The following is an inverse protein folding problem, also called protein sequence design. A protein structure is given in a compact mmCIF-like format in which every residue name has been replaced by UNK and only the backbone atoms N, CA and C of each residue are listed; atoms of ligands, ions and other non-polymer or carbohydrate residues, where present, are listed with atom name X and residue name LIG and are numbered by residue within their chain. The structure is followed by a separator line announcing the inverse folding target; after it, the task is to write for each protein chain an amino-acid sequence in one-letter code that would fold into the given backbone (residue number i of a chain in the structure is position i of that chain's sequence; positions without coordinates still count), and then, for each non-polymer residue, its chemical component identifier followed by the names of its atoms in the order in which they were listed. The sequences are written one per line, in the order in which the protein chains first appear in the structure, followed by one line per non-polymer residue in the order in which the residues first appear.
data_IF_509030025104
#
_entry.id   IF_509030025104
#
_cell.length_a   1.000
_cell.length_b   1.000
_cell.length_c   1.000
_cell.angle_alpha   90.00
_cell.angle_beta   90.00
_cell.angle_gamma   90.00
#
_symmetry.space_group_name_H-M   'P 1'
#
loop_
_entity.id
_entity.type
_entity.pdbx_description
1 polymer ?
#
# COMPACT_ATOMS: atom_id res chain seq x y z
N UNK A 1 20.06 -19.22 -22.40
CA UNK A 1 18.81 -18.42 -24.05
C UNK A 1 18.35 -17.63 -23.17
N UNK A 2 18.60 -16.63 -22.77
CA UNK A 2 18.02 -15.36 -22.03
C UNK A 2 16.95 -14.34 -22.81
N UNK A 3 15.69 -14.77 -22.67
CA UNK A 3 14.11 -13.90 -22.45
C UNK A 3 14.31 -12.73 -23.59
N UNK A 4 14.45 -12.70 -24.62
CA UNK A 4 14.22 -11.61 -25.88
C UNK A 4 12.88 -10.55 -25.22
N UNK A 5 13.24 -9.21 -25.51
CA UNK A 5 12.49 -7.90 -25.93
C UNK A 5 10.73 -8.88 -26.21
N UNK A 6 9.98 -8.23 -25.32
CA UNK A 6 8.59 -8.28 -25.76
C UNK A 6 8.06 -7.35 -25.92
N UNK A 7 8.19 -6.30 -26.88
CA UNK A 7 7.37 -5.26 -26.88
C UNK A 7 5.59 -6.24 -27.08
N UNK A 8 5.19 -5.44 -26.56
CA UNK A 8 3.59 -6.06 -26.32
C UNK A 8 2.78 -5.22 -27.69
N UNK A 9 3.07 -3.82 -27.92
CA UNK A 9 2.15 -3.27 -28.28
C UNK A 9 2.57 -1.68 -28.86
N UNK A 10 1.83 -0.98 -29.55
CA UNK A 10 1.84 0.20 -29.92
C UNK A 10 0.69 1.31 -29.87
N UNK A 11 1.79 2.45 -29.41
CA UNK A 11 0.29 3.79 -28.99
C UNK A 11 -0.19 4.25 -30.03
N UNK A 12 -1.10 4.13 -30.56
CA UNK A 12 -2.62 4.33 -31.91
C UNK A 12 -3.45 6.03 -31.33
N UNK A 13 -3.44 5.88 -30.50
CA UNK A 13 -4.45 7.12 -30.21
C UNK A 13 -4.56 7.64 -28.69
N UNK A 14 -5.12 8.68 -28.37
CA UNK A 14 -5.73 9.44 -26.88
C UNK A 14 -7.21 9.58 -27.33
N UNK A 15 -7.75 9.10 -26.01
CA UNK A 15 -8.77 9.73 -25.82
C UNK A 15 -8.95 11.17 -24.73
N UNK A 16 -9.54 12.18 -25.76
CA UNK A 16 -9.71 12.97 -25.24
C UNK A 16 -10.49 13.76 -23.73
N UNK A 17 -11.55 12.27 -23.09
CA UNK A 17 -12.39 12.72 -22.45
C UNK A 17 -11.90 12.06 -21.03
N UNK A 18 -10.80 11.04 -20.99
CA UNK A 18 -10.24 10.15 -20.05
C UNK A 18 -8.73 10.21 -19.60
N UNK A 19 -7.63 11.06 -20.58
CA UNK A 19 -6.29 10.82 -20.08
C UNK A 19 -6.12 9.45 -20.56
N UNK A 20 -6.81 8.67 -21.37
CA UNK A 20 -6.78 7.39 -21.30
C UNK A 20 -5.61 7.28 -23.14
N UNK A 21 -4.76 6.86 -22.86
CA UNK A 21 -3.53 6.69 -24.34
C UNK A 21 -3.73 5.12 -24.85
N UNK A 22 -4.10 5.13 -26.15
CA UNK A 22 -5.08 3.66 -26.72
C UNK A 22 -3.61 3.07 -26.84
N UNK A 23 -3.34 1.71 -26.28
CA UNK A 23 -1.78 1.39 -26.80
C UNK A 23 -3.03 -0.30 -27.72
N UNK A 24 -2.30 -0.31 -28.81
CA UNK A 24 -3.21 -1.55 -29.37
C UNK A 24 -1.84 -3.12 -28.73
N UNK A 25 -2.44 -3.44 -28.93
CA UNK A 25 -1.59 -5.20 -28.13
C UNK A 25 -2.44 -6.18 -29.27
N UNK A 26 -1.55 -7.29 -30.07
CA UNK A 26 -1.92 -8.18 -30.68
C UNK A 26 -2.53 -9.19 -29.65
N UNK A 27 -3.90 -10.26 -30.09
CA UNK A 27 -3.88 -10.96 -29.07
C UNK A 27 -3.12 -12.57 -28.92
N UNK A 28 -2.38 -12.57 -30.30
CA UNK A 28 -1.20 -13.35 -30.09
C UNK A 28 -0.36 -13.51 -29.20
N UNK A 29 0.45 -11.93 -28.40
CA UNK A 29 0.91 -11.64 -27.65
C UNK A 29 0.22 -11.18 -26.27
N UNK A 30 -0.98 -12.42 -25.91
CA UNK A 30 -1.37 -12.39 -25.21
C UNK A 30 -0.89 -12.58 -23.71
N UNK A 31 0.68 -13.52 -23.44
CA UNK A 31 1.37 -13.45 -22.90
C UNK A 31 2.04 -12.32 -22.66
N UNK A 32 2.27 -11.55 -23.34
CA UNK A 32 3.07 -10.43 -23.04
C UNK A 32 2.59 -9.31 -22.39
N UNK A 33 1.24 -8.80 -22.75
CA UNK A 33 -0.08 -8.42 -22.06
C UNK A 33 0.28 -7.82 -20.69
N UNK A 34 0.43 -6.39 -20.29
CA UNK A 34 0.29 -6.22 -19.09
C UNK A 34 -0.44 -6.17 -18.74
N UNK A 35 -0.80 -6.39 -17.38
CA UNK A 35 -1.92 -6.62 -16.21
C UNK A 35 -2.17 -4.85 -15.79
N UNK A 36 -2.62 -4.97 -14.75
CA UNK A 36 -3.47 -3.96 -14.33
C UNK A 36 -2.32 -3.51 -13.00
N UNK A 37 -1.82 -2.66 -12.94
CA UNK A 37 -0.35 -2.11 -11.87
C UNK A 37 0.41 -2.22 -12.95
N UNK A 38 1.16 -2.91 -14.11
CA UNK A 38 2.12 -3.06 -14.44
C UNK A 38 2.70 -1.83 -15.18
N UNK A 39 4.05 -1.40 -14.74
CA UNK A 39 4.56 -0.21 -15.17
C UNK A 39 5.07 -0.92 -16.63
N UNK A 40 4.96 0.64 -17.42
CA UNK A 40 5.20 -0.16 -19.05
C UNK A 40 6.33 1.13 -19.60
N UNK A 41 6.87 0.89 -20.74
CA UNK A 41 7.54 1.89 -21.50
C UNK A 41 6.90 2.63 -22.81
N UNK A 42 6.53 3.61 -23.08
CA UNK A 42 6.83 4.58 -24.53
C UNK A 42 7.35 4.73 -25.16
N UNK A 43 8.36 4.40 -26.43
CA UNK A 43 9.16 4.73 -26.93
C UNK A 43 9.46 4.78 -28.26
N UNK A 44 9.79 5.38 -29.19
CA UNK A 44 10.13 5.09 -30.51
C UNK A 44 11.08 3.58 -30.42
N UNK A 45 11.08 3.32 -31.67
CA UNK A 45 11.79 2.11 -32.54
C UNK A 45 12.99 1.50 -32.47
N UNK A 46 14.17 2.73 -32.77
CA UNK A 46 15.30 2.67 -32.64
C UNK A 46 15.08 3.11 -31.19
N UNK A 47 14.17 2.98 -30.05
CA UNK A 47 14.54 3.58 -28.97
C UNK A 47 15.95 4.55 -28.24
N UNK A 48 15.88 5.30 -29.47
CA UNK A 48 16.40 5.97 -29.52
C UNK A 48 15.99 7.96 -29.20
N UNK A 49 15.98 8.61 -28.09
CA UNK A 49 15.45 9.72 -27.59
C UNK A 49 14.45 9.19 -26.46
N UNK A 50 13.14 10.18 -26.38
CA UNK A 50 12.45 10.05 -25.16
C UNK A 50 12.03 9.17 -24.99
N UNK A 51 11.63 8.51 -23.68
CA UNK A 51 10.52 7.54 -23.61
C UNK A 51 9.91 7.97 -22.53
N UNK A 52 8.88 7.22 -22.22
CA UNK A 52 7.88 7.51 -20.84
C UNK A 52 7.21 6.45 -20.35
N UNK A 53 7.70 6.55 -19.05
CA UNK A 53 7.00 5.41 -18.11
C UNK A 53 5.69 5.80 -17.82
N UNK A 54 4.97 4.78 -17.84
CA UNK A 54 3.53 5.32 -17.53
C UNK A 54 3.01 3.82 -16.95
N UNK A 55 1.78 3.70 -16.09
CA UNK A 55 1.61 3.04 -15.44
C UNK A 55 0.19 1.68 -15.83
N UNK A 56 -0.19 1.42 -15.77
CA UNK A 56 -1.54 0.77 -16.63
C UNK A 56 -2.73 0.54 -15.29
N UNK A 57 -3.55 1.46 -15.23
CA UNK A 57 -4.61 1.80 -14.81
C UNK A 57 -5.64 0.89 -15.00
N UNK A 58 -6.19 0.65 -16.13
CA UNK A 58 -7.13 -0.15 -16.20
C UNK A 58 -6.99 -1.28 -17.27
N UNK A 59 -7.60 -2.71 -18.24
CA UNK A 59 -7.98 -2.74 -19.68
C UNK A 59 -9.19 -2.40 -20.13
N UNK A 60 -9.28 -1.64 -21.36
CA UNK A 60 -10.51 -1.30 -21.72
C UNK A 60 -11.06 -2.13 -22.34
N UNK A 61 -12.01 -3.00 -22.24
CA UNK A 61 -12.99 -3.23 -23.68
C UNK A 61 -13.92 -2.09 -24.27
N UNK A 62 -13.45 -1.53 -24.50
CA UNK A 62 -13.28 -0.43 -25.34
C UNK A 62 -14.25 -1.05 -27.03
N UNK A 63 -15.57 -0.74 -27.45
CA UNK A 63 -16.09 -0.80 -29.03
C UNK A 63 -14.99 -0.02 -29.76
N UNK A 64 -13.80 0.23 -29.94
CA UNK A 64 -12.82 0.86 -31.06
C UNK A 64 -13.93 1.89 -31.62
N UNK A 65 -13.87 3.18 -31.92
CA UNK A 65 -14.62 4.55 -32.55
C UNK A 65 -14.10 3.81 -34.23
N UNK A 66 -13.53 3.25 -34.59
CA UNK A 66 -13.62 2.66 -35.80
C UNK A 66 -14.51 1.65 -35.96
N UNK A 67 -15.68 1.03 -35.55
CA UNK A 67 -16.11 -0.46 -35.30
C UNK A 67 -17.64 -0.08 -34.70
N UNK A 68 -17.75 1.56 -33.86
CA UNK A 68 -19.28 2.49 -33.64
C UNK A 68 -20.75 1.87 -34.39
N UNK A 69 -20.51 1.01 -35.56
CA UNK A 69 -21.71 0.16 -35.82
C UNK A 69 -21.40 -1.33 -35.66
N UNK A 70 -22.10 -2.13 -35.16
CA UNK A 70 -22.10 -3.12 -34.75
C UNK A 70 -21.74 -4.44 -33.75
N UNK A 71 -22.49 -4.69 -32.75
CA UNK A 71 -21.73 -5.52 -31.97
C UNK A 71 -20.96 -6.66 -32.47
N UNK A 72 -19.42 -6.47 -32.27
CA UNK A 72 -18.19 -7.55 -32.74
C UNK A 72 -18.53 -8.84 -32.72
N UNK A 73 -19.46 -9.25 -31.34
CA UNK A 73 -19.93 -10.35 -31.37
C UNK A 73 -20.91 -11.09 -32.06
N UNK A 74 -21.87 -10.36 -32.67
CA UNK A 74 -22.69 -10.28 -33.53
C UNK A 74 -22.39 -10.50 -34.95
N UNK A 75 -21.68 -9.26 -35.22
CA UNK A 75 -20.96 -9.21 -36.83
C UNK A 75 -20.42 -10.90 -37.00
N UNK A 76 -19.14 -11.23 -35.92
CA UNK A 76 -18.43 -12.20 -36.36
C UNK A 76 -19.25 -13.53 -36.76
N UNK A 77 -19.94 -13.62 -35.60
CA UNK A 77 -21.15 -14.98 -35.93
C UNK A 77 -22.19 -14.55 -36.93
N UNK A 78 -22.60 -13.61 -37.09
CA UNK A 78 -23.30 -13.21 -38.76
C UNK A 78 -22.13 -13.23 -40.14
N UNK A 79 -21.31 -13.19 -39.77
CA UNK A 79 -20.15 -13.22 -40.97
C UNK A 79 -19.72 -14.90 -41.18
N UNK A 80 -19.41 -15.64 -39.92
CA UNK A 80 -19.11 -16.74 -39.71
C UNK A 80 -20.11 -17.50 -40.07
N UNK A 81 -21.59 -17.33 -39.68
CA UNK A 81 -22.64 -18.09 -40.35
C UNK A 81 -23.09 -17.58 -42.00
N UNK A 82 -22.90 -16.93 -42.43
CA UNK A 82 -23.40 -16.07 -43.73
C UNK A 82 -22.31 -17.00 -45.09
N UNK A 83 -20.84 -16.50 -44.63
CA UNK A 83 -20.53 -16.55 -45.20
C UNK A 83 -19.39 -18.24 -45.59
N UNK A 84 -19.92 -19.15 -44.82
CA UNK A 84 -19.17 -20.82 -44.28
C UNK A 84 -17.77 -20.60 -44.31
N UNK A 85 -16.88 -19.49 -43.90
CA UNK A 85 -16.15 -19.24 -43.99
C UNK A 85 -15.42 -19.23 -42.76
N UNK A 86 -14.18 -19.75 -42.32
CA UNK A 86 -13.48 -19.38 -41.12
C UNK A 86 -12.57 -17.92 -41.17
N UNK A 87 -12.70 -17.24 -40.05
CA UNK A 87 -11.98 -15.80 -40.06
C UNK A 87 -10.84 -15.70 -40.26
N UNK A 88 -10.08 -14.47 -41.08
CA UNK A 88 -8.15 -14.92 -41.30
C UNK A 88 -7.67 -14.55 -39.93
N UNK A 89 -6.59 -15.28 -39.82
CA UNK A 89 -5.69 -15.10 -38.38
C UNK A 89 -5.42 -13.52 -38.58
N UNK A 90 -6.02 -12.42 -39.33
CA UNK A 90 -5.60 -11.16 -39.53
C UNK A 90 -7.10 -10.34 -39.06
N UNK A 91 -8.26 -10.79 -39.22
CA UNK A 91 -9.30 -10.59 -39.03
C UNK A 91 -9.39 -11.08 -37.23
N UNK A 92 -9.35 -12.32 -37.02
CA UNK A 92 -8.93 -12.70 -35.57
C UNK A 92 -8.14 -11.10 -34.95
N UNK A 93 -7.18 -10.76 -35.06
CA UNK A 93 -6.26 -10.05 -34.37
C UNK A 93 -6.70 -8.86 -34.56
N UNK A 94 -7.57 -8.24 -35.40
CA UNK A 94 -8.46 -7.03 -35.56
C UNK A 94 -9.80 -6.88 -34.71
N UNK A 95 -10.09 -8.36 -33.91
CA UNK A 95 -11.50 -7.97 -33.67
C UNK A 95 -10.88 -8.70 -32.08
N UNK A 96 -9.54 -9.00 -31.72
CA UNK A 96 -9.33 -9.32 -30.07
C UNK A 96 -7.75 -8.51 -30.02
N UNK A 97 -7.92 -6.92 -29.81
CA UNK A 97 -7.09 -6.04 -29.65
C UNK A 97 -7.13 -5.78 -28.02
N UNK A 98 -6.69 -5.84 -27.24
CA UNK A 98 -6.66 -4.70 -25.90
C UNK A 98 -6.31 -3.14 -26.13
N UNK A 99 -7.14 -2.75 -25.16
CA UNK A 99 -6.94 -1.24 -25.29
C UNK A 99 -6.36 -1.07 -23.44
N UNK A 100 -5.66 -0.19 -23.35
CA UNK A 100 -5.47 0.24 -21.55
C UNK A 100 -5.97 1.15 -21.30
N UNK A 101 -5.96 1.81 -20.37
CA UNK A 101 -6.28 2.94 -20.04
C UNK A 101 -4.65 2.56 -19.16
N UNK A 102 -3.76 4.12 -19.44
CA UNK A 102 -2.40 3.86 -18.84
C UNK A 102 -2.03 5.61 -18.24
N UNK A 103 -1.21 5.98 -16.96
CA UNK A 103 -1.03 7.32 -16.50
C UNK A 103 0.65 7.48 -16.85
N UNK A 104 0.92 8.55 -17.40
CA UNK A 104 2.50 8.70 -17.69
C UNK A 104 2.55 9.27 -16.39
N UNK A 105 3.62 8.64 -15.86
CA UNK A 105 4.56 8.63 -14.72
C UNK A 105 6.09 10.04 -14.68
N UNK A 106 6.24 9.91 -15.65
CA UNK A 106 7.66 10.52 -16.09
C UNK A 106 7.95 10.03 -17.43
N UNK A 107 9.44 10.83 -17.82
CA UNK A 107 10.29 10.80 -18.85
C UNK A 107 11.24 10.44 -18.91
N UNK A 108 11.86 9.88 -19.42
CA UNK A 108 13.79 9.27 -19.85
C UNK A 108 14.33 8.87 -20.72
N UNK A 109 15.65 9.22 -21.26
CA UNK A 109 15.94 8.93 -22.92
C UNK A 109 16.91 7.46 -22.45
N UNK A 110 17.74 7.27 -21.79
CA UNK A 110 18.90 6.42 -21.23
C UNK A 110 18.13 5.07 -20.79
N UNK A 111 18.97 4.50 -19.89
CA UNK A 111 18.99 3.50 -18.68
C UNK A 111 17.78 4.10 -17.57
N UNK A 112 17.14 5.13 -17.83
CA UNK A 112 16.63 5.55 -16.47
C UNK A 112 17.20 6.05 -15.55
N UNK A 113 18.28 6.89 -15.43
CA UNK A 113 19.06 7.50 -14.52
C UNK A 113 18.80 8.73 -14.63
N UNK A 114 18.33 9.25 -15.83
CA UNK A 114 17.83 10.56 -16.43
C UNK A 114 16.15 10.54 -16.17
N UNK A 115 15.42 9.98 -15.50
CA UNK A 115 13.96 9.94 -14.87
C UNK A 115 13.55 11.23 -14.36
N UNK A 116 12.37 11.96 -15.00
CA UNK A 116 11.99 13.20 -14.42
C UNK A 116 10.54 12.99 -14.52
N UNK A 117 9.71 13.16 -13.23
CA UNK A 117 8.28 13.13 -13.24
C UNK A 117 7.58 14.09 -14.09
N UNK A 118 8.14 15.05 -14.27
CA UNK A 118 7.49 15.95 -15.36
C UNK A 118 7.73 15.99 -16.62
N UNK A 119 6.15 15.74 -17.03
CA UNK A 119 5.83 15.32 -18.01
C UNK A 119 4.91 16.88 -19.25
N UNK A 120 6.09 17.60 -19.91
CA UNK A 120 5.76 18.46 -20.76
C UNK A 120 5.08 18.32 -21.85
N UNK A 121 5.56 17.20 -22.47
CA UNK A 121 4.95 16.53 -23.91
C UNK A 121 4.33 15.48 -24.02
N UNK A 122 3.66 14.84 -24.69
CA UNK A 122 3.01 13.29 -25.02
C UNK A 122 3.48 12.52 -25.88
N UNK A 123 3.82 11.70 -25.62
CA UNK A 123 4.45 10.87 -27.04
C UNK A 123 3.36 10.81 -28.26
N UNK A 124 4.36 10.17 -29.05
CA UNK A 124 4.12 10.47 -30.34
C UNK A 124 3.35 8.98 -30.38
N UNK A 125 1.64 9.01 -31.50
CA UNK A 125 1.53 7.75 -31.90
C UNK A 125 2.39 7.33 -32.71
N UNK A 126 2.86 5.89 -32.53
CA UNK A 126 3.51 4.96 -33.11
C UNK A 126 4.56 4.39 -32.15
N UNK A 127 4.42 5.29 -31.01
CA UNK A 127 5.31 4.78 -30.02
C UNK A 127 5.43 3.24 -29.90
N UNK A 128 6.09 2.57 -29.33
CA UNK A 128 6.27 1.02 -29.19
C UNK A 128 5.83 1.02 -27.43
N UNK A 129 4.85 -0.03 -26.95
CA UNK A 129 4.64 -0.24 -25.59
C UNK A 129 5.88 -1.40 -25.53
N UNK A 130 6.43 -1.56 -24.60
CA UNK A 130 7.05 -2.43 -23.85
C UNK A 130 7.22 -2.61 -22.43
N UNK A 131 7.63 -3.65 -21.71
CA UNK A 131 8.27 -3.98 -20.68
C UNK A 131 9.36 -3.07 -19.98
N UNK A 132 9.85 -2.60 -18.91
CA UNK A 132 10.68 -2.27 -18.64
C UNK A 132 12.15 -2.66 -18.49
N UNK A 133 13.20 -2.64 -19.10
CA UNK A 133 14.50 -3.53 -18.89
C UNK A 133 14.88 -3.45 -17.47
N UNK A 134 15.31 -4.53 -16.77
CA UNK A 134 16.25 -5.08 -15.77
C UNK A 134 16.81 -3.35 -15.14
N UNK A 135 17.64 -3.04 -15.69
CA UNK A 135 18.65 -1.68 -15.76
C UNK A 135 17.79 -0.64 -15.44
N UNK A 136 16.92 -0.09 -16.13
CA UNK A 136 16.01 0.80 -16.20
C UNK A 136 15.39 0.97 -14.85
N UNK A 137 14.54 -0.43 -14.53
CA UNK A 137 13.84 -0.68 -13.34
C UNK A 137 14.39 -0.33 -12.71
N UNK A 138 15.95 -0.69 -12.04
CA UNK A 138 16.73 -0.43 -10.91
C UNK A 138 16.78 0.87 -11.16
N UNK A 139 17.20 1.48 -11.83
CA UNK A 139 18.08 3.11 -12.25
C UNK A 139 16.73 3.99 -11.58
N UNK A 140 15.41 3.74 -12.28
CA UNK A 140 14.26 4.19 -11.72
C UNK A 140 13.83 4.34 -10.53
N UNK A 141 13.99 3.08 -10.05
CA UNK A 141 13.40 2.46 -8.18
C UNK A 141 14.39 3.06 -7.30
N UNK A 142 15.99 2.83 -7.69
CA UNK A 142 16.62 3.15 -6.62
C UNK A 142 17.90 4.01 -6.44
N UNK A 143 17.96 4.35 -8.13
CA UNK A 143 19.62 5.40 -8.31
C UNK A 143 19.18 6.55 -7.15
N UNK A 144 18.23 7.53 -6.94
CA UNK A 144 18.38 8.45 -6.49
C UNK A 144 18.54 7.93 -4.68
N UNK A 145 18.14 6.79 -4.35
CA UNK A 145 18.27 6.18 -3.36
C UNK A 145 19.36 5.38 -3.03
N UNK A 146 20.37 5.25 -3.79
CA UNK A 146 21.36 4.03 -3.75
C UNK A 146 21.98 3.57 -2.57
N UNK A 147 22.12 5.37 -1.55
CA UNK A 147 23.50 5.41 -0.53
C UNK A 147 21.91 5.05 0.76
N UNK A 148 20.20 4.70 0.19
CA UNK A 148 19.21 4.61 0.72
C UNK A 148 18.86 2.99 1.91
N UNK A 149 18.27 3.15 3.00
CA UNK A 149 17.93 1.93 3.61
C UNK A 149 17.19 1.18 2.80
N UNK A 150 17.09 -0.52 2.92
CA UNK A 150 15.88 -1.00 2.39
C UNK A 150 14.42 -0.75 2.92
N UNK A 151 13.18 -0.69 2.36
CA UNK A 151 12.35 -0.43 3.40
C UNK A 151 11.28 -1.70 2.81
N UNK A 152 11.60 -2.14 1.79
CA UNK A 152 10.75 -3.32 1.72
C UNK A 152 10.80 -4.04 0.05
N UNK A 153 9.85 -4.66 -0.13
CA UNK A 153 9.49 -4.85 -1.77
C UNK A 153 9.02 -3.98 -2.69
N UNK A 154 8.88 -3.99 -4.08
CA UNK A 154 7.63 -3.57 -4.65
C UNK A 154 6.92 -4.24 -4.82
N UNK A 155 5.45 -3.70 -4.55
CA UNK A 155 4.27 -4.29 -4.66
C UNK A 155 3.28 -3.80 -6.03
N UNK A 156 3.34 -4.82 -6.84
CA UNK A 156 2.42 -4.38 -7.83
C UNK A 156 0.68 -4.95 -7.74
N UNK A 157 -0.24 -4.32 -7.19
CA UNK A 157 -1.69 -4.66 -6.38
C UNK A 157 -1.55 -5.49 -5.66
N UNK A 158 -1.40 -7.13 -5.56
CA UNK A 158 -1.27 -7.68 -4.53
C UNK A 158 0.00 -8.78 -4.70
N UNK A 159 0.70 -8.51 -5.94
CA UNK A 159 1.93 -9.41 -6.15
C UNK A 159 3.39 -8.37 -5.68
N UNK A 160 4.22 -9.39 -4.66
CA UNK A 160 5.20 -8.83 -4.10
C UNK A 160 5.98 -9.53 -4.83
N UNK A 161 6.45 -8.61 -5.56
CA UNK A 161 7.92 -8.47 -6.94
C UNK A 161 9.70 -9.16 -5.93
N UNK A 162 9.30 -10.80 -5.91
CA UNK A 162 10.36 -10.94 -5.05
C UNK A 162 11.63 -11.43 -5.65
N UNK A 163 11.50 -11.34 -7.13
CA UNK A 163 12.80 -11.15 -7.81
C UNK A 163 13.82 -9.87 -8.35
N UNK A 164 12.83 -8.80 -7.41
CA UNK A 164 13.41 -7.53 -8.04
C UNK A 164 14.24 -7.30 -6.59
N UNK A 165 15.26 -6.07 -6.67
CA UNK A 165 15.68 -5.65 -5.24
C UNK A 165 15.13 -5.12 -4.54
N UNK A 166 15.18 -4.47 -3.04
CA UNK A 166 14.50 -4.06 -2.34
C UNK A 166 14.23 -2.29 -3.01
N UNK A 167 13.44 -1.48 -2.13
CA UNK A 167 12.88 -0.28 -2.45
C UNK A 167 14.19 0.42 -1.31
N UNK A 168 14.82 1.25 -2.38
CA UNK A 168 15.70 2.27 -1.37
C UNK A 168 15.04 3.03 -0.99
N UNK A 169 15.35 4.13 -0.12
CA UNK A 169 14.57 4.71 1.15
C UNK A 169 16.26 5.81 1.38
N UNK A 170 16.06 6.94 1.00
CA UNK A 170 17.42 8.11 1.80
C UNK A 170 16.98 8.42 2.79
N UNK A 171 17.33 8.26 4.21
CA UNK A 171 16.82 8.52 4.81
C UNK A 171 17.07 10.03 5.60
N UNK A 172 17.80 10.55 4.95
CA UNK A 172 18.21 11.81 4.95
C UNK A 172 16.94 12.89 4.86
N UNK A 173 16.15 12.86 3.93
CA UNK A 173 15.32 13.41 3.44
C UNK A 173 13.82 13.34 4.60
N UNK A 174 14.29 13.09 5.67
CA UNK A 174 13.53 12.64 6.96
C UNK A 174 13.85 13.85 7.81
N UNK A 175 15.42 14.10 7.56
CA UNK A 175 15.47 14.80 8.38
C UNK A 175 15.32 16.61 7.72
N UNK A 176 15.77 16.80 6.48
CA UNK A 176 16.03 17.41 5.26
C UNK A 176 14.44 18.53 5.06
N UNK A 177 13.17 17.70 4.94
CA UNK A 177 11.93 17.82 4.50
C UNK A 177 11.14 17.41 5.62
N UNK A 178 10.10 18.14 5.45
CA UNK A 178 8.39 17.59 6.69
C UNK A 178 7.85 16.34 5.88
N UNK A 179 8.24 15.32 6.63
CA UNK A 179 7.11 14.14 6.06
C UNK A 179 6.18 13.85 6.68
N UNK A 180 5.24 13.15 6.30
CA UNK A 180 3.64 12.27 6.78
C UNK A 180 4.13 11.25 6.31
N UNK A 181 3.59 10.37 7.20
CA UNK A 181 2.77 9.06 6.96
C UNK A 181 1.53 8.54 7.20
N UNK A 182 0.41 8.29 5.73
CA UNK A 182 -0.50 8.10 6.12
C UNK A 182 -0.84 6.76 5.71
N UNK A 183 -2.20 6.27 6.36
CA UNK A 183 -2.50 5.03 6.37
C UNK A 183 -3.57 4.54 7.25
N UNK A 184 -4.69 3.91 6.85
CA UNK A 184 -5.72 3.12 7.79
C UNK A 184 -4.94 2.61 8.84
N UNK A 185 -5.84 2.40 10.15
CA UNK A 185 -5.46 2.31 11.23
C UNK A 185 -4.99 0.16 10.94
N UNK A 186 -4.09 -0.47 11.62
CA UNK A 186 -3.65 -1.75 11.17
C UNK A 186 -2.93 -1.53 9.47
N UNK A 187 -2.68 -0.76 9.11
CA UNK A 187 -2.01 -0.72 7.49
C UNK A 187 -0.23 -0.45 7.89
N UNK A 188 0.32 -0.57 9.36
CA UNK A 188 1.61 -1.06 9.37
C UNK A 188 2.08 0.27 9.20
N UNK A 189 1.54 1.60 9.72
CA UNK A 189 2.40 2.51 9.94
C UNK A 189 3.68 2.64 10.79
N UNK A 190 2.91 2.47 12.06
CA UNK A 190 4.09 2.25 13.00
C UNK A 190 5.12 0.99 12.98
N UNK A 191 4.83 -0.10 11.95
CA UNK A 191 5.98 -1.06 11.69
C UNK A 191 7.18 0.00 10.68
N UNK A 192 6.66 0.92 9.68
CA UNK A 192 7.33 1.55 9.02
C UNK A 192 8.06 2.54 9.43
N UNK A 193 7.00 3.59 10.29
CA UNK A 193 8.02 3.94 11.04
C UNK A 193 8.95 3.73 12.02
N UNK A 194 9.19 2.49 12.49
CA UNK A 194 10.18 2.02 13.29
C UNK A 194 10.93 1.07 12.78
N UNK A 195 10.93 1.11 11.12
CA UNK A 195 12.23 0.49 10.69
C UNK A 195 12.88 2.24 10.11
N UNK A 196 11.93 3.04 9.71
CA UNK A 196 12.42 4.44 9.47
C UNK A 196 13.64 5.04 10.69
N UNK A 197 12.68 4.80 11.71
CA UNK A 197 13.45 5.51 13.14
C UNK A 197 14.68 4.56 13.76
N UNK A 198 14.86 3.37 13.32
CA UNK A 198 16.19 2.35 13.68
C UNK A 198 16.87 2.93 12.46
N UNK A 199 16.77 3.26 11.44
CA UNK A 199 17.96 3.55 10.55
C UNK A 199 18.08 5.11 10.60
N UNK A 200 17.26 6.23 11.56
CA UNK A 200 17.77 7.13 11.57
C UNK A 200 18.68 7.34 13.39
N UNK A 201 18.57 6.46 14.10
CA UNK A 201 18.86 6.70 15.34
C UNK A 201 20.21 6.46 15.89
N UNK A 202 21.08 5.78 14.24
CA UNK A 202 22.77 6.03 14.49
C UNK A 202 22.92 7.34 14.33
N UNK A 203 22.45 7.93 13.32
CA UNK A 203 23.09 9.16 13.34
C UNK A 203 22.97 10.39 14.33
N UNK A 204 24.18 10.58 14.86
CA UNK A 204 24.15 11.30 16.01
C UNK A 204 24.31 13.37 16.28
N UNK A 205 24.40 12.93 14.88
CA UNK A 205 24.50 14.67 14.05
C UNK A 205 23.54 15.38 14.71
N UNK A 206 22.16 14.96 15.03
CA UNK A 206 20.68 15.98 15.45
C UNK A 206 20.02 15.04 16.36
N UNK A 207 19.10 16.39 17.27
CA UNK A 207 18.61 15.94 18.21
C UNK A 207 17.00 15.01 17.26
N UNK A 208 16.52 14.19 18.18
CA UNK A 208 15.79 13.66 17.68
C UNK A 208 14.52 13.09 18.41
N UNK A 209 13.42 13.67 18.45
CA UNK A 209 12.51 13.74 19.67
C UNK A 209 11.12 12.51 19.19
N UNK A 210 10.78 12.03 19.84
CA UNK A 210 9.47 11.02 19.29
C UNK A 210 8.59 11.33 20.14
N UNK A 211 7.34 12.01 20.10
CA UNK A 211 6.00 12.24 20.51
C UNK A 211 5.33 10.92 20.48
N UNK A 212 5.69 9.92 21.57
CA UNK A 212 5.01 8.23 21.16
C UNK A 212 3.93 8.40 22.31
N UNK A 213 2.64 8.86 22.07
CA UNK A 213 1.38 8.81 22.51
C UNK A 213 0.94 7.21 22.89
N UNK A 214 1.20 6.56 22.50
CA UNK A 214 0.84 5.18 22.60
C UNK A 214 2.10 4.23 23.19
N UNK A 215 3.22 4.46 23.08
CA UNK A 215 4.36 3.79 24.05
C UNK A 215 5.00 3.05 23.00
N UNK A 216 4.79 2.87 21.52
CA UNK A 216 5.03 1.72 20.18
C UNK A 216 6.34 1.71 20.12
N UNK A 217 7.41 3.08 20.48
CA UNK A 217 8.58 3.12 20.43
C UNK A 217 10.16 3.29 21.27
N UNK A 218 9.10 3.18 22.46
CA UNK A 218 9.77 3.44 23.57
C UNK A 218 10.59 1.64 23.97
N UNK A 219 11.45 1.21 23.56
CA UNK A 219 12.68 0.24 23.93
C UNK A 219 12.92 -0.36 25.37
N UNK A 220 12.50 -0.96 26.38
CA UNK A 220 13.01 -0.88 27.46
C UNK A 220 13.66 -2.20 27.39
N UNK A 221 14.85 -2.03 28.09
CA UNK A 221 16.07 -3.24 28.96
C UNK A 221 15.06 -3.79 30.04
N UNK A 222 15.31 -4.98 29.67
CA UNK A 222 15.58 -5.86 31.35
C UNK A 222 15.18 -5.17 32.36
N UNK A 223 13.82 -6.05 33.09
CA UNK A 223 12.98 -5.98 34.34
C UNK A 223 12.48 -4.85 34.62
N UNK A 224 10.92 -5.10 34.42
CA UNK A 224 10.20 -4.60 35.26
C UNK A 224 8.95 -4.30 35.18
N UNK A 225 7.93 -5.02 35.30
CA UNK A 225 5.93 -4.99 35.38
C UNK A 225 4.99 -4.07 34.98
N UNK A 226 4.13 -4.43 33.74
CA UNK A 226 2.98 -3.69 33.29
C UNK A 226 2.33 -2.94 32.65
N UNK A 227 1.26 -3.58 31.78
CA UNK A 227 0.02 -2.72 30.90
C UNK A 227 -0.14 -3.87 30.00
N UNK A 228 -1.59 -5.07 30.61
CA UNK A 228 -2.28 -5.73 29.45
C UNK A 228 -2.89 -5.03 28.78
N UNK A 229 -3.64 -6.21 27.46
CA UNK A 229 -4.36 -6.07 26.61
C UNK A 229 -5.83 -6.69 26.98
N UNK A 230 -7.17 -6.16 26.13
CA UNK A 230 -8.16 -6.57 26.81
C UNK A 230 -8.58 -8.12 25.36
N UNK A 231 -8.33 -9.16 25.98
CA UNK A 231 -8.22 -10.45 24.48
C UNK A 231 -9.87 -10.31 24.22
N UNK A 232 -10.53 -11.10 22.71
CA UNK A 232 -11.88 -11.22 22.61
C UNK A 232 -12.30 -12.14 23.50
N UNK A 233 -11.75 -12.52 24.49
CA UNK A 233 -12.14 -13.99 25.52
C UNK A 233 -12.82 -13.01 26.71
N UNK A 234 -12.08 -11.48 26.90
CA UNK A 234 -13.10 -10.54 27.77
C UNK A 234 -12.04 -10.50 28.90
N UNK A 235 -11.11 -11.24 28.97
CA UNK A 235 -9.75 -11.40 30.23
C UNK A 235 -8.71 -10.69 29.91
N UNK A 236 -7.89 -9.71 30.55
CA UNK A 236 -7.12 -9.15 30.15
C UNK A 236 -5.68 -10.29 30.09
N UNK A 237 -5.08 -10.16 28.79
CA UNK A 237 -4.14 -10.88 28.42
C UNK A 237 -2.84 -10.44 28.99
N UNK A 238 -1.69 -11.03 29.68
CA UNK A 238 -0.90 -10.51 30.55
C UNK A 238 0.86 -11.03 29.73
N UNK A 239 0.22 -11.38 28.69
CA UNK A 239 1.74 -11.98 28.11
C UNK A 239 2.48 -10.85 26.88
N UNK A 240 1.45 -9.77 26.55
CA UNK A 240 1.98 -9.00 25.67
C UNK A 240 1.88 -7.80 26.29
N UNK A 241 2.45 -7.24 27.28
CA UNK A 241 2.22 -5.88 28.27
C UNK A 241 3.30 -4.93 28.29
N UNK A 242 3.02 -3.61 27.59
CA UNK A 242 4.04 -2.62 28.04
C UNK A 242 4.14 -2.51 29.42
N UNK A 243 5.43 -1.58 29.92
CA UNK A 243 6.25 -1.62 31.02
C UNK A 243 6.40 -0.03 31.33
N UNK A 244 6.00 0.30 32.35
CA UNK A 244 6.23 1.90 33.02
C UNK A 244 7.11 2.40 34.48
N UNK A 245 7.69 3.17 34.20
CA UNK A 245 8.58 3.55 35.22
C UNK A 245 7.95 3.59 37.10
N UNK A 246 8.75 3.29 37.70
CA UNK A 246 7.73 3.39 39.27
C UNK A 246 7.03 4.85 39.56
N UNK A 247 8.21 6.08 39.06
CA UNK A 247 8.16 6.65 39.38
C UNK A 247 7.53 7.77 38.58
N UNK A 248 6.90 7.22 37.08
CA UNK A 248 6.20 7.76 35.98
C UNK A 248 3.96 7.25 36.73
N UNK A 249 4.93 5.91 37.20
CA UNK A 249 3.03 5.18 37.76
C UNK A 249 2.79 6.19 39.05
N UNK A 250 3.77 6.38 39.94
CA UNK A 250 3.10 7.09 40.98
C UNK A 250 2.97 8.34 40.70
N UNK A 251 3.52 9.04 39.94
CA UNK A 251 3.75 10.67 39.82
C UNK A 251 2.24 11.16 38.40
N UNK A 252 2.99 10.45 36.81
CA UNK A 252 2.46 11.29 35.87
C UNK A 252 1.24 10.36 35.74
N UNK A 253 1.12 9.39 36.16
CA UNK A 253 0.11 8.42 35.66
C UNK A 253 -0.77 7.95 36.87
N UNK A 254 -0.93 8.48 37.47
CA UNK A 254 -1.56 8.65 38.91
C UNK A 254 -3.18 8.20 38.35
N UNK A 255 -3.57 9.03 38.00
CA UNK A 255 -5.04 9.05 37.53
C UNK A 255 -5.41 7.50 36.63
N UNK A 256 -4.56 7.16 36.26
CA UNK A 256 -4.70 5.45 35.35
C UNK A 256 -4.87 4.83 36.20
N UNK A 257 -4.07 4.47 37.38
CA UNK A 257 -3.96 3.15 38.37
C UNK A 257 -4.88 2.59 38.16
N UNK A 258 -5.26 1.33 38.09
CA UNK A 258 -5.87 0.61 38.16
C UNK A 258 -6.30 0.25 39.72
N UNK A 259 -7.33 -0.35 40.13
CA UNK A 259 -7.57 -1.05 41.57
C UNK A 259 -8.51 -2.52 40.82
N UNK A 260 -8.57 -3.01 42.07
CA UNK A 260 -9.31 -4.52 42.01
C UNK A 260 -11.24 -4.18 41.57
N UNK A 261 -11.52 -4.35 41.41
CA UNK A 261 -13.05 -4.09 41.08
C UNK A 261 -13.34 -3.20 39.59
N UNK A 262 -12.32 -2.38 39.25
CA UNK A 262 -12.31 -1.55 37.97
C UNK A 262 -12.90 -1.87 36.98
N UNK A 263 -13.82 -0.86 36.09
CA UNK A 263 -14.53 -1.70 35.10
C UNK A 263 -13.72 -0.64 34.21
N UNK A 264 -13.13 -1.56 33.32
CA UNK A 264 -12.86 -1.37 31.65
C UNK A 264 -13.60 -1.55 30.65
N UNK A 265 -13.55 -0.65 29.68
CA UNK A 265 -14.16 -0.61 28.31
C UNK A 265 -12.90 0.02 27.48
N UNK A 266 -12.90 -0.80 26.15
CA UNK A 266 -12.08 -0.62 25.05
C UNK A 266 -12.75 0.62 23.93
N UNK A 267 -12.22 1.67 24.07
CA UNK A 267 -12.55 2.62 23.56
C UNK A 267 -12.09 3.47 21.94
N UNK A 268 -10.95 2.12 21.56
CA UNK A 268 -10.24 2.72 20.37
C UNK A 268 -9.43 0.76 19.82
N UNK A 269 -9.54 0.91 18.64
CA UNK A 269 -9.34 -0.57 18.15
C UNK A 269 -10.18 -1.54 17.37
N UNK A 270 -10.15 -2.90 16.92
CA UNK A 270 -10.48 -3.87 17.11
C UNK A 270 -11.68 -4.43 18.09
N UNK A 271 -11.06 -4.11 19.29
CA UNK A 271 -12.56 -4.45 20.50
C UNK A 271 -13.01 -3.15 21.04
N UNK A 272 -12.79 -2.23 20.20
CA UNK A 272 -14.40 -1.15 20.16
C UNK A 272 -15.70 -1.29 20.93
N UNK A 273 -16.13 -1.10 22.77
CA UNK A 273 -16.87 -1.28 23.06
C UNK A 273 -16.68 -2.93 23.55
N UNK A 274 -15.80 -3.25 23.81
CA UNK A 274 -15.89 -4.81 25.35
C UNK A 274 -15.54 -4.28 26.43
N UNK A 275 -15.88 -4.68 26.86
CA UNK A 275 -15.73 -4.37 28.76
C UNK A 275 -15.20 -5.67 29.30
N UNK A 276 -14.32 -5.24 30.59
CA UNK A 276 -13.80 -6.48 31.54
C UNK A 276 -13.77 -5.71 32.82
N UNK A 277 -13.73 -6.43 33.78
CA UNK A 277 -13.66 -6.06 35.15
C UNK A 277 -12.00 -6.24 35.29
N UNK A 278 -11.40 -5.22 36.01
CA UNK A 278 -9.87 -5.63 36.52
C UNK A 278 -9.88 -6.20 37.72
N UNK A 279 -9.98 -7.55 38.22
CA UNK A 279 -9.67 -8.69 39.11
C UNK A 279 -8.71 -8.87 39.81
N UNK A 280 -7.91 -8.12 39.78
CA UNK A 280 -5.84 -8.63 39.59
C UNK A 280 -5.46 -8.16 40.68
N UNK A 281 -4.62 -8.87 41.54
CA UNK A 281 -4.12 -8.06 43.14
C UNK A 281 -2.51 -7.57 42.54
N UNK A 282 -2.52 -6.66 41.25
CA UNK A 282 -1.06 -6.47 40.75
C UNK A 282 -1.19 -4.58 40.72
N UNK A 283 -0.46 -4.16 40.55
CA UNK A 283 -0.32 -2.62 40.44
C UNK A 283 -0.32 -2.05 39.01
N UNK A 284 -1.40 -1.85 38.11
CA UNK A 284 -1.44 -1.74 36.86
C UNK A 284 -1.58 -0.30 36.08
N UNK A 285 -1.45 0.49 35.03
CA UNK A 285 -2.61 1.38 34.43
C UNK A 285 -3.00 0.93 33.26
N UNK A 286 -3.86 1.89 32.83
CA UNK A 286 -4.52 1.83 31.33
C UNK A 286 -3.53 2.91 30.39
N UNK A 287 -3.54 2.92 29.34
CA UNK A 287 -2.99 3.45 28.31
C UNK A 287 -4.65 4.28 27.43
N UNK A 288 -4.08 5.06 26.40
CA UNK A 288 -5.84 5.81 25.94
C UNK A 288 -6.46 5.03 25.52
N UNK A 289 -6.20 3.86 25.17
CA UNK A 289 -7.36 2.91 24.32
C UNK A 289 -8.38 2.45 25.30
N UNK A 290 -7.99 2.59 26.69
CA UNK A 290 -9.04 1.66 27.58
C UNK A 290 -9.47 3.07 28.64
N UNK A 291 -10.98 3.47 28.84
CA UNK A 291 -11.43 3.88 29.44
C UNK A 291 -11.77 3.87 30.99
N UNK A 292 -11.47 4.14 32.24
CA UNK A 292 -11.85 3.49 33.22
C UNK A 292 -13.12 3.84 33.96
N UNK A 293 -13.55 2.98 34.31
CA UNK A 293 -15.15 3.46 35.50
C UNK A 293 -14.45 2.93 36.65
N UNK A 294 -14.49 3.22 38.09
CA UNK A 294 -14.30 3.64 39.37
C UNK A 294 -16.14 3.35 39.53
N UNK A 295 -16.37 2.27 40.31
CA UNK A 295 -17.32 2.50 40.98
C UNK A 295 -17.67 3.14 42.31
N UNK A 296 -18.91 3.32 42.68
CA UNK A 296 -18.81 3.86 43.93
C UNK A 296 -19.05 2.26 45.03
N UNK A 297 -19.22 2.94 46.43
CA UNK A 297 -18.86 1.16 47.37
C UNK A 297 -20.06 0.73 47.16
N UNK A 298 -20.56 -0.45 47.86
CA UNK A 298 -21.68 -1.04 47.40
C UNK A 298 -22.47 -1.49 45.94
N UNK A 299 -21.67 -1.19 45.06
CA UNK A 299 -22.12 -1.26 42.93
C UNK A 299 -21.43 -2.56 43.28
N UNK A 300 -22.16 -3.75 42.83
CA UNK A 300 -21.60 -4.77 41.97
C UNK A 300 -20.82 -4.73 40.68
N UNK A 301 -19.86 -4.47 40.67
CA UNK A 301 -19.07 -4.60 39.01
C UNK A 301 -19.19 -5.30 38.19
N UNK A 302 -19.81 -6.82 38.21
CA UNK A 302 -20.73 -7.76 37.80
C UNK A 302 -21.39 -7.38 36.98
N UNK A 303 -22.50 -6.81 37.88
CA UNK A 303 -23.99 -6.14 37.19
C UNK A 303 -23.64 -5.12 36.45
N UNK A 304 -22.99 -4.15 36.71
CA UNK A 304 -22.39 -3.24 35.48
C UNK A 304 -21.79 -3.48 34.42
N UNK A 305 -21.21 -4.59 34.38
CA UNK A 305 -20.70 -5.39 33.31
C UNK A 305 -21.67 -6.01 32.82
N UNK A 306 -22.72 -6.76 32.86
CA UNK A 306 -23.57 -7.35 32.54
C UNK A 306 -24.69 -5.98 32.32
N UNK A 307 -25.14 -5.35 32.61
CA UNK A 307 -25.62 -4.35 32.44
C UNK A 307 -25.18 -3.69 30.86
N UNK A 308 -23.94 -3.15 31.34
CA UNK A 308 -23.00 -2.19 29.57
C UNK A 308 -23.18 -2.97 28.43
N UNK A 309 -23.26 -4.42 28.53
CA UNK A 309 -23.49 -5.78 27.83
C UNK A 309 -24.21 -5.94 26.90
N UNK A 310 -25.34 -5.73 27.86
CA UNK A 310 -26.90 -6.13 27.47
C UNK A 310 -27.50 -5.18 26.49
N UNK A 311 -28.47 -5.59 26.07
CA UNK A 311 -28.89 -4.22 24.45
C UNK A 311 -29.68 -3.14 25.13
N UNK A 312 -29.83 -3.16 26.87
CA UNK A 312 -29.75 -1.56 27.20
C UNK A 312 -29.12 -1.09 27.36
N UNK A 313 -27.68 -1.71 27.60
CA UNK A 313 -26.39 -0.68 28.00
C UNK A 313 -25.78 -0.29 26.47
N UNK A 314 -25.85 -0.94 25.40
CA UNK A 314 -25.42 -0.78 24.04
C UNK A 314 -26.69 0.09 23.12
#
# INVERSE_FOLDING_TARGET
MTTEKRDFGVLYGQKTTENALLIYSSYEDSKASPQTGDFIVLTPRDEDGRKFLARVEAEIYDEDPIFRSHDKTLIAVHYARIAERELSERDKQKMFSYTYNVKILGTFSSDGKDFITAVRKLPTVSYHARHLKPREFENILNKANENGVAIGKLCIGNDIQLDKNDILFDIRKLRDTRTMIFAQSGFGKTNLMKVLIYNMIADTNYGKLIFDLNGEYFLRGIKTYGLGDINEDKNINFDDVLYIKKNIHNKLLRGSKLKKGNVLIAIVGATIGQISIYDYDKEANINQAIALVRLKEGINPEYVKAFMISTLGQ
#
